data_IF_159615181508
#
_entry.id   IF_159615181508
#
_cell.length_a   1.000
_cell.length_b   1.000
_cell.length_c   1.000
_cell.angle_alpha   90.00
_cell.angle_beta   90.00
_cell.angle_gamma   90.00
#
_symmetry.space_group_name_H-M   'P 1'
#
loop_
_entity.id
_entity.type
_entity.pdbx_description
1 polymer ?
#
# COMPACT_ATOMS: atom_id res chain seq x y z
N UNK A 1 -19.70 6.65 11.71
CA UNK A 1 -19.59 8.14 11.12
C UNK A 1 -17.97 8.65 11.13
N UNK A 2 -17.88 9.52 10.48
CA UNK A 2 -16.69 10.50 9.93
C UNK A 2 -16.79 11.29 11.36
N UNK A 3 -15.76 11.69 12.01
CA UNK A 3 -15.91 13.14 13.05
C UNK A 3 -15.48 14.31 11.85
N UNK A 4 -16.28 15.07 12.51
CA UNK A 4 -16.04 16.67 11.76
C UNK A 4 -14.65 17.15 12.25
N UNK A 5 -14.59 18.22 11.32
CA UNK A 5 -12.73 18.79 11.84
C UNK A 5 -12.76 19.13 12.84
N UNK A 6 -11.97 18.54 13.86
CA UNK A 6 -11.97 18.74 15.17
C UNK A 6 -12.07 17.72 16.32
N UNK A 7 -13.53 16.65 15.56
CA UNK A 7 -13.56 15.82 16.24
C UNK A 7 -12.76 14.60 16.52
N UNK A 8 -13.18 13.50 17.70
CA UNK A 8 -12.73 12.34 17.80
C UNK A 8 -13.61 11.08 17.54
N UNK A 9 -14.01 9.83 17.05
CA UNK A 9 -14.49 8.94 16.84
C UNK A 9 -13.62 7.50 17.19
N UNK A 10 -13.84 6.50 18.13
CA UNK A 10 -13.61 5.27 17.77
C UNK A 10 -13.66 4.57 16.90
N UNK A 11 -12.54 3.64 16.59
CA UNK A 11 -12.90 2.88 15.35
C UNK A 11 -13.41 1.59 15.95
N UNK A 12 -14.63 1.00 15.46
CA UNK A 12 -14.93 -0.47 15.68
C UNK A 12 -13.81 -1.79 15.48
N UNK A 13 -12.60 -1.73 14.12
CA UNK A 13 -11.63 -1.94 13.74
C UNK A 13 -10.86 -1.24 13.14
N UNK A 14 -9.33 -1.52 13.08
CA UNK A 14 -8.54 -1.12 12.03
C UNK A 14 -7.12 -2.46 11.76
N UNK A 15 -6.99 -2.05 10.16
CA UNK A 15 -5.82 -3.01 9.64
C UNK A 15 -4.99 -2.13 8.74
N UNK A 16 -3.72 -2.58 8.72
CA UNK A 16 -2.70 -2.09 7.63
C UNK A 16 -2.67 -3.50 6.42
N UNK A 17 -3.03 -3.33 5.37
CA UNK A 17 -3.02 -4.12 3.80
C UNK A 17 -2.09 -3.77 3.08
N UNK A 18 -1.61 -4.34 1.94
CA UNK A 18 -1.09 -3.53 0.73
C UNK A 18 -1.94 -3.76 -0.37
N UNK A 19 -1.79 -2.46 -0.85
CA UNK A 19 -3.14 -2.45 -1.74
C UNK A 19 -2.39 -1.79 -3.36
N UNK A 20 -3.12 -1.26 -3.75
CA UNK A 20 -2.91 -0.22 -5.14
C UNK A 20 -2.37 -1.30 -6.41
N UNK A 21 -1.21 -0.96 -6.67
CA UNK A 21 -0.77 -1.82 -8.31
C UNK A 21 -0.58 -3.14 -7.45
N UNK A 22 -0.16 -3.40 -6.28
CA UNK A 22 0.10 -4.90 -5.98
C UNK A 22 -1.33 -5.67 -5.79
N UNK A 23 -2.45 -5.25 -5.96
CA UNK A 23 -3.24 -6.39 -6.04
C UNK A 23 -3.48 -6.69 -7.58
N UNK A 24 -3.04 -6.05 -8.30
CA UNK A 24 -3.17 -6.69 -10.24
C UNK A 24 -1.90 -7.27 -10.02
N UNK A 25 -0.82 -7.47 -9.66
CA UNK A 25 0.25 -8.47 -9.62
C UNK A 25 0.51 -9.20 -8.92
N UNK A 26 -0.68 -8.89 -7.90
CA UNK A 26 -1.01 -11.10 -6.95
C UNK A 26 -2.25 -11.39 -7.61
N UNK A 27 -2.80 -11.01 -8.57
CA UNK A 27 -3.63 -11.56 -9.47
C UNK A 27 -3.14 -12.20 -10.38
N UNK A 28 -2.06 -11.58 -10.89
CA UNK A 28 -1.08 -12.16 -12.58
C UNK A 28 -0.98 -13.14 -11.70
N UNK A 29 0.03 -13.29 -10.89
CA UNK A 29 0.70 -14.32 -9.92
C UNK A 29 -0.21 -15.47 -9.71
N UNK A 30 -1.60 -15.13 -9.09
CA UNK A 30 -2.24 -16.07 -8.88
C UNK A 30 -2.86 -16.95 -10.06
N UNK A 31 -3.09 -16.53 -11.26
CA UNK A 31 -2.71 -16.76 -12.57
C UNK A 31 -1.86 -17.38 -13.05
N UNK A 32 -0.83 -17.67 -12.81
CA UNK A 32 0.39 -18.72 -13.53
C UNK A 32 1.59 -17.04 -13.97
N UNK A 33 0.89 -15.88 -14.20
CA UNK A 33 1.77 -15.43 -14.96
C UNK A 33 2.90 -14.82 -14.49
N UNK A 34 4.37 -14.98 -15.28
CA UNK A 34 5.43 -14.01 -14.10
C UNK A 34 5.13 -12.39 -13.84
N UNK A 35 5.89 -12.22 -13.15
CA UNK A 35 5.36 -10.51 -12.62
C UNK A 35 6.49 -10.05 -12.06
N UNK A 36 7.12 -9.00 -12.90
CA UNK A 36 8.50 -8.23 -12.29
C UNK A 36 7.76 -6.63 -11.55
N UNK A 37 7.99 -6.27 -10.38
CA UNK A 37 7.38 -5.07 -9.73
C UNK A 37 8.60 -3.86 -10.20
N UNK A 38 8.53 -2.95 -10.76
CA UNK A 38 9.68 -1.92 -11.49
C UNK A 38 9.28 -0.67 -10.39
N UNK A 39 8.67 -0.59 -9.34
CA UNK A 39 8.29 1.10 -8.68
C UNK A 39 9.08 0.69 -7.54
N UNK A 40 9.33 1.74 -7.19
CA UNK A 40 9.93 1.95 -6.21
C UNK A 40 9.37 1.48 -5.07
N UNK A 41 9.95 1.18 -3.88
CA UNK A 41 9.06 0.95 -2.56
C UNK A 41 10.56 1.32 -1.43
N UNK A 42 9.73 1.59 -0.16
CA UNK A 42 11.35 2.13 0.81
C UNK A 42 11.46 1.07 1.56
N UNK A 43 12.41 1.39 2.58
CA UNK A 43 13.30 0.37 3.51
C UNK A 43 12.52 0.54 5.03
N UNK A 44 11.61 1.41 5.03
CA UNK A 44 10.61 1.88 6.53
C UNK A 44 9.71 0.44 6.25
N UNK A 45 8.75 1.00 7.74
CA UNK A 45 7.70 -0.65 7.72
C UNK A 45 6.99 -0.36 6.83
N UNK A 46 6.28 -0.02 6.04
CA UNK A 46 5.00 0.24 4.92
C UNK A 46 6.08 -0.65 4.21
N UNK A 47 7.22 -0.14 3.32
CA UNK A 47 8.10 -0.67 2.34
C UNK A 47 8.48 -2.56 3.05
N UNK A 48 8.61 -2.74 4.33
CA UNK A 48 8.67 -4.01 5.00
C UNK A 48 7.22 -5.00 3.69
N UNK A 49 6.15 -4.22 4.71
CA UNK A 49 4.69 -4.95 4.81
C UNK A 49 4.49 -5.16 2.84
N UNK A 50 5.14 -4.20 1.87
CA UNK A 50 4.82 -4.06 0.50
C UNK A 50 5.54 -5.44 -0.16
N UNK A 51 7.09 -5.25 0.47
CA UNK A 51 8.13 -6.54 0.05
C UNK A 51 7.31 -7.87 0.36
N UNK A 52 7.48 -7.61 2.07
CA UNK A 52 6.80 -9.53 2.45
C UNK A 52 5.52 -9.76 2.13
N UNK A 53 4.56 -8.87 1.26
CA UNK A 53 3.53 -9.85 0.47
C UNK A 53 3.69 -9.63 -0.90
N UNK A 54 4.53 -9.08 -1.73
CA UNK A 54 5.28 -9.36 -2.62
C UNK A 54 5.98 -10.55 -3.08
N UNK A 55 6.79 -10.82 -1.87
CA UNK A 55 7.53 -12.15 -1.88
C UNK A 55 6.60 -13.53 -1.82
N UNK A 56 5.69 -13.30 -1.04
CA UNK A 56 4.58 -14.07 -0.55
C UNK A 56 3.75 -14.45 -1.71
N UNK A 57 3.43 -13.60 -2.83
CA UNK A 57 2.47 -13.96 -4.09
C UNK A 57 3.49 -13.89 -5.07
N UNK A 58 5.25 -14.42 -4.76
CA UNK A 58 6.30 -14.60 -5.82
C UNK A 58 6.11 -13.77 -7.04
N UNK A 59 5.97 -12.08 -6.33
CA UNK A 59 6.11 -10.99 -7.46
C UNK A 59 8.46 -10.90 -6.88
N UNK A 60 8.68 -10.57 -8.20
CA UNK A 60 10.08 -10.29 -8.54
C UNK A 60 10.24 -8.67 -8.21
N UNK A 61 11.34 -8.07 -7.02
CA UNK A 61 11.20 -6.68 -7.16
C UNK A 61 12.27 -6.61 -7.84
N UNK A 62 12.60 -5.74 -9.24
CA UNK A 62 13.53 -5.37 -9.68
C UNK A 62 14.59 -4.19 -9.04
N UNK A 63 14.03 -3.63 -8.50
CA UNK A 63 14.77 -2.43 -7.79
C UNK A 63 15.01 -2.65 -6.22
N UNK A 64 16.31 -1.78 -5.84
CA UNK A 64 16.38 -2.23 -3.98
C UNK A 64 15.72 -0.87 -3.81
N UNK A 65 15.36 -1.39 -2.35
CA UNK A 65 14.20 -0.25 -1.52
C UNK A 65 15.20 0.91 -1.63
N UNK A 66 14.07 2.14 -0.80
CA UNK A 66 14.82 3.28 -1.89
C UNK A 66 15.45 3.75 0.03
N UNK A 67 16.29 4.07 0.37
CA UNK A 67 17.27 3.96 1.05
C UNK A 67 16.97 5.60 1.92
N UNK A 68 16.15 5.12 3.39
CA UNK A 68 15.89 6.54 3.68
C UNK A 68 14.04 7.02 3.90
N UNK A 69 13.54 6.49 2.81
CA UNK A 69 12.38 6.52 2.68
C UNK A 69 11.63 5.09 2.69
N UNK A 70 10.06 5.54 3.36
CA UNK A 70 9.43 4.28 3.27
C UNK A 70 8.20 4.51 2.27
N UNK A 71 7.36 4.02 1.92
CA UNK A 71 6.45 3.45 0.94
C UNK A 71 5.09 4.07 1.65
N UNK A 72 4.25 4.88 0.30
CA UNK A 72 3.52 5.71 0.52
C UNK A 72 2.52 4.47 0.82
N UNK A 73 1.06 5.15 1.40
CA UNK A 73 0.08 4.63 2.18
C UNK A 73 -1.28 5.40 2.05
N UNK A 74 -1.96 5.22 2.18
CA UNK A 74 -3.32 5.22 1.90
C UNK A 74 -4.40 4.99 3.24
N UNK A 75 -4.70 5.96 4.24
CA UNK A 75 -5.80 5.92 5.28
C UNK A 75 -6.95 5.92 4.46
N UNK A 76 -7.51 4.68 4.66
CA UNK A 76 -9.08 4.60 3.89
C UNK A 76 -10.11 4.37 5.46
N UNK A 77 -10.58 5.25 5.36
CA UNK A 77 -11.78 5.73 6.37
C UNK A 77 -13.57 4.99 6.13
N UNK A 78 -14.00 3.92 6.07
CA UNK A 78 -15.16 3.24 5.95
C UNK A 78 -16.56 3.47 7.22
N UNK A 79 -17.61 4.11 6.50
CA UNK A 79 -18.82 4.79 7.81
C UNK A 79 -19.74 3.47 7.60
N UNK A 80 -20.22 3.36 7.77
CA UNK A 80 -21.32 2.42 8.32
C UNK A 80 -22.54 2.48 7.27
N UNK A 81 -22.61 3.38 6.72
CA UNK A 81 -23.19 3.45 4.93
C UNK A 81 -22.56 2.81 3.95
N UNK A 82 -21.47 2.59 4.00
CA UNK A 82 -20.46 1.27 3.37
C UNK A 82 -19.57 2.70 2.39
N UNK A 83 -19.61 3.90 2.63
CA UNK A 83 -18.93 4.50 2.03
C UNK A 83 -17.86 4.84 2.50
N UNK A 84 -16.74 5.47 1.63
CA UNK A 84 -15.06 5.59 2.04
C UNK A 84 -14.66 7.35 1.33
N UNK A 85 -14.16 7.59 2.53
CA UNK A 85 -13.01 8.52 2.56
C UNK A 85 -11.64 8.37 2.38
N UNK A 86 -10.74 8.94 1.87
CA UNK A 86 -9.22 8.46 1.62
C UNK A 86 -8.25 9.51 1.89
N UNK A 87 -7.17 9.15 2.81
CA UNK A 87 -6.05 10.27 3.18
C UNK A 87 -5.16 9.38 2.34
N UNK A 88 -3.90 10.20 1.05
CA UNK A 88 -3.27 9.79 0.33
C UNK A 88 -1.83 10.18 0.62
N UNK A 89 -0.38 9.68 1.25
CA UNK A 89 0.83 10.04 0.95
C UNK A 89 1.84 9.09 0.55
N UNK A 90 2.10 9.43 -0.78
CA UNK A 90 2.87 9.35 -2.14
C UNK A 90 4.32 8.35 -1.44
N UNK A 91 4.97 8.50 -0.45
CA UNK A 91 6.02 8.12 -0.06
C UNK A 91 7.52 7.98 -1.22
N UNK A 92 7.51 6.85 -1.22
CA UNK A 92 8.88 6.54 -1.53
C UNK A 92 8.76 6.44 -3.55
N UNK A 93 7.50 5.97 -3.70
CA UNK A 93 7.13 5.98 -4.96
C UNK A 93 6.62 7.15 -5.65
N UNK A 94 6.95 8.07 -5.11
CA UNK A 94 7.00 9.45 -5.88
C UNK A 94 8.11 10.09 -6.33
N UNK A 95 9.32 9.31 -6.10
CA UNK A 95 10.50 9.79 -6.27
C UNK A 95 10.28 8.99 -8.07
N UNK A 96 10.15 8.04 -8.32
CA UNK A 96 10.21 7.33 -10.07
C UNK A 96 10.00 8.54 -11.19
N UNK A 97 10.90 8.35 -11.46
CA UNK A 97 11.44 9.14 -13.02
C UNK A 97 11.21 7.91 -14.21
N UNK A 98 10.69 8.63 -15.56
CA UNK A 98 11.04 8.10 -16.18
C UNK A 98 12.47 7.79 -17.05
#
# INVERSE_FOLDING_TARGET
>A
TLPISGGDVLASSASFQVGGGFNVMAAARRNGLPVVYLGRHGDGRFGELARAAMQAEGIEMALAASAGKDTGLCVSLTEASTERTFISHLGAEGDLSA
#
